data_IF_862216441912
#
_entry.id   IF_862216441912
#
_cell.length_a   1.000
_cell.length_b   1.000
_cell.length_c   1.000
_cell.angle_alpha   90.00
_cell.angle_beta   90.00
_cell.angle_gamma   90.00
#
_symmetry.space_group_name_H-M   'P 1'
#
loop_
_entity.id
_entity.type
_entity.pdbx_description
1 polymer ?
#
# COMPACT_ATOMS: atom_id res chain seq x y z
N UNK A 1 13.77 -4.05 -26.13
CA UNK A 1 14.03 -2.66 -25.54
C UNK A 1 14.51 -3.35 -23.84
N UNK A 2 14.50 -2.66 -23.55
CA UNK A 2 14.94 -2.82 -22.00
C UNK A 2 13.63 -2.33 -21.24
N UNK A 3 13.61 -2.82 -20.14
CA UNK A 3 12.26 -2.91 -18.90
C UNK A 3 12.74 -1.54 -18.55
N UNK A 4 11.83 -0.44 -18.23
CA UNK A 4 12.32 0.62 -17.82
C UNK A 4 12.05 0.24 -16.10
N UNK A 5 12.77 0.78 -15.21
CA UNK A 5 12.78 0.95 -13.96
C UNK A 5 12.61 2.14 -13.40
N UNK A 6 11.50 2.57 -13.23
CA UNK A 6 11.58 3.73 -12.32
C UNK A 6 11.76 3.51 -10.93
N UNK A 7 13.07 4.58 -10.80
CA UNK A 7 13.27 4.45 -9.21
C UNK A 7 13.36 6.50 -8.75
N UNK A 8 13.18 6.61 -6.96
CA UNK A 8 13.60 7.37 -6.95
C UNK A 8 14.15 7.66 -5.49
N UNK A 9 15.42 8.04 -5.31
CA UNK A 9 16.46 7.94 -3.60
C UNK A 9 15.78 8.86 -2.82
N UNK A 10 14.23 9.63 -3.24
CA UNK A 10 13.18 9.93 -2.02
C UNK A 10 12.68 8.61 -0.87
N UNK A 11 12.98 7.43 -1.07
CA UNK A 11 12.60 6.58 -0.40
C UNK A 11 13.39 6.61 0.82
N UNK A 12 14.80 6.98 0.73
CA UNK A 12 15.53 6.94 1.89
C UNK A 12 15.41 7.94 2.38
N UNK A 13 14.58 8.66 2.83
CA UNK A 13 14.03 9.81 3.48
C UNK A 13 12.95 9.11 4.68
N UNK A 14 12.38 8.08 4.50
CA UNK A 14 11.76 6.92 5.05
C UNK A 14 12.65 5.67 6.16
N UNK A 15 13.25 6.47 7.05
CA UNK A 15 13.78 5.70 7.57
C UNK A 15 13.44 5.32 9.24
N UNK A 16 12.90 4.20 9.55
CA UNK A 16 12.71 4.04 10.78
C UNK A 16 13.45 3.42 11.18
N UNK A 17 14.11 3.72 12.36
CA UNK A 17 15.04 2.75 13.23
C UNK A 17 14.32 2.19 14.34
N UNK A 18 12.91 1.92 14.62
CA UNK A 18 12.02 0.94 15.54
C UNK A 18 10.64 1.07 15.02
N UNK A 19 9.95 -0.36 14.79
CA UNK A 19 8.69 -0.31 14.71
C UNK A 19 8.17 -1.75 15.89
N UNK A 20 6.99 -1.36 16.27
CA UNK A 20 6.62 -2.10 17.54
C UNK A 20 5.68 -3.58 16.71
N UNK A 21 5.68 -4.49 17.15
CA UNK A 21 5.17 -5.68 16.91
C UNK A 21 5.35 -6.68 17.65
N UNK A 22 4.00 -7.62 18.21
CA UNK A 22 4.50 -8.76 19.40
C UNK A 22 4.62 -8.28 20.63
N UNK A 23 4.64 -6.85 21.11
CA UNK A 23 4.57 -6.37 22.57
C UNK A 23 5.95 -6.31 22.31
N UNK A 24 7.03 -6.18 21.59
CA UNK A 24 8.63 -5.60 21.44
C UNK A 24 8.77 -4.36 20.41
N UNK A 25 9.84 -3.90 20.94
CA UNK A 25 10.60 -2.84 19.87
C UNK A 25 11.73 -3.79 19.21
N UNK A 26 11.19 -3.53 17.69
CA UNK A 26 12.79 -4.19 17.36
C UNK A 26 13.32 -3.32 16.25
N UNK A 27 14.35 -3.51 15.21
CA UNK A 27 14.90 -2.98 14.26
C UNK A 27 13.48 -3.35 12.94
N UNK A 28 13.43 -2.45 12.11
CA UNK A 28 12.28 -2.61 11.06
C UNK A 28 12.55 -3.50 10.02
N UNK A 29 11.70 -4.39 9.57
CA UNK A 29 12.08 -5.30 8.63
C UNK A 29 11.54 -4.86 7.15
N UNK A 30 11.03 -3.75 7.14
CA UNK A 30 11.17 -2.89 5.87
C UNK A 30 11.74 -2.20 5.95
N UNK A 31 13.18 -1.70 5.68
CA UNK A 31 14.12 -0.55 5.98
C UNK A 31 14.93 -0.74 3.93
N UNK A 32 15.24 0.86 4.02
CA UNK A 32 15.82 1.18 3.17
C UNK A 32 16.73 0.62 2.10
N UNK A 33 17.57 -0.16 2.79
CA UNK A 33 18.29 -1.48 2.30
C UNK A 33 17.61 -2.56 1.26
N UNK A 34 16.49 -2.93 1.31
CA UNK A 34 15.71 -3.88 0.52
C UNK A 34 15.72 -3.32 -0.61
N UNK A 35 15.19 -1.76 -1.03
CA UNK A 35 14.99 -1.31 -2.37
C UNK A 35 15.95 -1.13 -2.76
N UNK A 36 17.64 -0.70 -2.10
CA UNK A 36 18.45 -0.57 -2.38
C UNK A 36 19.20 -2.05 -3.34
N UNK A 37 18.78 -2.81 -2.80
CA UNK A 37 19.82 -3.98 -2.72
C UNK A 37 18.91 -4.65 -3.76
N UNK A 38 17.22 -4.50 -4.14
CA UNK A 38 16.87 -4.21 -5.79
C UNK A 38 17.37 -4.02 -6.94
N UNK A 39 17.54 -2.61 -6.35
CA UNK A 39 18.14 -1.60 -7.29
C UNK A 39 19.54 -1.54 -7.65
N UNK A 40 20.03 -2.05 -6.87
CA UNK A 40 21.82 -2.77 -7.30
C UNK A 40 21.68 -3.77 -8.35
N UNK A 41 21.34 -5.37 -7.80
CA UNK A 41 20.90 -6.18 -8.81
C UNK A 41 20.26 -5.71 -10.04
N UNK A 42 19.34 -5.33 -9.96
CA UNK A 42 18.50 -4.99 -11.41
C UNK A 42 19.53 -4.21 -12.48
N UNK A 43 20.68 -2.95 -11.34
CA UNK A 43 21.66 -2.24 -12.46
C UNK A 43 22.70 -2.60 -12.58
N UNK A 44 23.03 -4.18 -12.64
CA UNK A 44 24.04 -4.98 -13.26
C UNK A 44 23.41 -5.58 -14.33
N UNK A 45 22.28 -5.61 -14.35
CA UNK A 45 21.88 -6.26 -15.64
C UNK A 45 21.43 -5.62 -16.69
N UNK A 46 21.99 -5.72 -17.99
CA UNK A 46 21.72 -4.42 -19.22
C UNK A 46 20.18 -4.95 -19.38
N UNK A 47 19.66 -5.80 -19.28
CA UNK A 47 17.90 -5.93 -19.36
C UNK A 47 17.49 -4.66 -19.16
N UNK A 48 17.60 -3.71 -18.19
CA UNK A 48 16.96 -3.12 -17.12
C UNK A 48 17.77 -1.48 -17.13
N UNK A 49 16.68 -0.67 -17.51
CA UNK A 49 17.27 0.66 -17.85
C UNK A 49 16.36 1.66 -16.63
N UNK A 50 17.14 2.46 -15.47
CA UNK A 50 16.70 3.23 -14.70
C UNK A 50 16.28 4.35 -15.14
N UNK A 51 15.21 4.62 -14.73
CA UNK A 51 14.82 6.80 -15.22
C UNK A 51 14.12 6.99 -13.86
N UNK A 52 13.89 8.46 -13.81
CA UNK A 52 13.60 9.07 -12.57
C UNK A 52 12.04 9.40 -13.23
N UNK A 53 11.16 9.21 -12.29
CA UNK A 53 9.87 9.29 -11.85
C UNK A 53 9.54 11.32 -12.50
N UNK A 54 8.26 12.04 -13.04
CA UNK A 54 7.98 12.79 -13.01
C UNK A 54 6.96 13.11 -11.58
N UNK A 55 7.13 14.34 -11.35
CA UNK A 55 5.74 14.78 -10.45
C UNK A 55 4.84 14.56 -10.53
N UNK A 56 3.79 14.00 -9.86
CA UNK A 56 2.40 14.00 -10.52
C UNK A 56 1.72 14.73 -9.41
N UNK A 57 1.70 15.54 -8.12
CA UNK A 57 1.24 15.95 -7.55
C UNK A 57 0.61 15.53 -6.32
N UNK A 58 -0.64 16.14 -5.98
CA UNK A 58 -1.16 15.20 -5.27
C UNK A 58 -2.66 14.39 -5.69
N UNK A 59 -3.11 15.05 -6.93
CA UNK A 59 -4.62 14.25 -7.42
C UNK A 59 -4.50 13.37 -7.82
N UNK A 60 -3.44 12.56 -8.16
CA UNK A 60 -3.92 10.83 -8.06
C UNK A 60 -3.89 10.23 -6.94
N UNK A 61 -3.58 10.79 -5.73
CA UNK A 61 -3.89 10.47 -4.02
C UNK A 61 -5.17 10.27 -3.74
N UNK A 62 -5.91 11.64 -3.96
CA UNK A 62 -6.91 12.02 -3.50
C UNK A 62 -8.00 11.71 -4.81
N UNK A 63 -7.61 10.72 -5.95
CA UNK A 63 -8.83 10.08 -6.31
C UNK A 63 -9.05 8.86 -5.99
N UNK A 64 -8.18 8.27 -4.82
CA UNK A 64 -8.79 7.17 -4.23
C UNK A 64 -8.87 7.22 -2.42
N UNK A 65 -7.73 8.15 -2.44
CA UNK A 65 -7.77 8.62 -0.66
C UNK A 65 -8.56 9.71 -0.19
N UNK A 66 -8.78 9.53 0.88
CA UNK A 66 -9.38 10.51 1.75
C UNK A 66 -8.60 11.57 1.74
N UNK A 67 -8.84 13.02 1.34
CA UNK A 67 -8.21 14.37 1.66
C UNK A 67 -8.12 14.90 3.09
N UNK A 68 -8.66 13.63 3.93
CA UNK A 68 -7.80 14.25 5.03
C UNK A 68 -7.02 13.74 5.98
N UNK A 69 -6.96 11.93 5.19
CA UNK A 69 -5.33 11.71 5.53
C UNK A 69 -4.34 11.43 4.87
N UNK A 70 -4.59 12.76 3.44
CA UNK A 70 -3.57 13.17 2.96
C UNK A 70 -3.19 14.29 3.56
N UNK A 71 -3.81 15.29 4.18
CA UNK A 71 -3.85 16.20 4.92
C UNK A 71 -2.80 15.97 6.24
N UNK A 72 -3.43 15.15 6.71
CA UNK A 72 -2.98 14.40 7.96
C UNK A 72 -1.59 13.89 8.20
N UNK A 73 -0.79 13.29 7.13
CA UNK A 73 0.07 12.65 6.84
C UNK A 73 1.38 13.72 6.89
N UNK A 74 0.90 14.84 5.88
CA UNK A 74 1.48 16.11 5.56
C UNK A 74 2.30 16.89 6.49
N UNK A 75 1.19 16.55 7.81
CA UNK A 75 1.93 17.45 8.78
C UNK A 75 1.99 16.65 10.38
N UNK A 76 1.58 15.46 10.36
CA UNK A 76 1.63 14.46 11.38
C UNK A 76 3.22 14.78 12.12
N UNK A 77 3.77 14.25 11.30
CA UNK A 77 5.17 14.49 12.56
C UNK A 77 5.67 15.38 12.79
N UNK A 78 5.28 16.75 12.10
CA UNK A 78 5.58 17.86 12.46
C UNK A 78 4.75 18.70 13.72
N UNK A 79 3.71 18.15 13.72
CA UNK A 79 2.78 18.57 14.45
C UNK A 79 3.16 17.32 16.10
N UNK A 80 3.00 16.60 16.00
CA UNK A 80 3.52 15.75 17.50
C UNK A 80 4.66 16.46 17.63
N UNK A 81 5.87 16.77 17.16
CA UNK A 81 7.08 17.50 17.19
C UNK A 81 6.76 18.12 18.73
N UNK A 82 5.61 19.43 18.12
CA UNK A 82 5.65 20.55 18.46
C UNK A 82 4.13 20.43 19.60
N UNK A 83 3.19 19.53 20.08
CA UNK A 83 2.16 19.65 20.59
C UNK A 83 2.60 18.28 21.43
N UNK A 84 3.00 17.26 21.45
CA UNK A 84 3.24 16.20 22.40
C UNK A 84 4.73 16.07 22.67
N UNK A 85 5.65 15.91 22.18
CA UNK A 85 7.21 15.56 22.51
C UNK A 85 7.79 15.23 20.87
N UNK A 86 9.60 15.62 21.22
CA UNK A 86 10.77 15.20 20.39
C UNK A 86 10.74 13.82 20.09
N UNK A 87 10.11 12.84 19.42
CA UNK A 87 10.59 11.42 18.79
C UNK A 87 10.93 11.79 17.23
N UNK A 88 11.57 10.47 17.13
CA UNK A 88 12.24 10.16 16.02
C UNK A 88 11.57 9.08 15.22
N UNK A 89 10.43 8.74 15.94
CA UNK A 89 9.44 7.48 15.09
C UNK A 89 7.96 7.73 15.80
N UNK A 90 6.94 8.29 15.22
CA UNK A 90 5.74 8.55 16.10
C UNK A 90 4.75 7.18 15.76
N UNK A 91 4.50 6.76 16.49
CA UNK A 91 2.92 5.71 16.20
C UNK A 91 1.66 5.99 17.14
N UNK A 92 0.37 5.67 16.73
CA UNK A 92 -0.96 5.37 17.52
C UNK A 92 -0.31 5.21 19.09
N UNK A 93 -0.99 5.56 20.14
CA UNK A 93 -0.94 4.71 21.26
C UNK A 93 -2.47 4.44 21.36
N UNK A 94 -3.68 4.28 20.70
CA UNK A 94 -5.09 4.17 20.53
C UNK A 94 -5.21 4.40 19.02
N UNK A 95 -5.99 3.31 19.01
CA UNK A 95 -6.77 3.30 17.47
C UNK A 95 -8.67 3.24 17.98
N UNK A 96 -9.07 3.81 16.46
CA UNK A 96 -10.72 3.90 15.91
C UNK A 96 -10.81 3.08 16.12
N UNK A 97 -11.98 2.62 17.23
CA UNK A 97 -13.14 1.19 16.38
C UNK A 97 -14.56 1.24 16.71
N UNK A 98 -15.31 1.31 15.78
CA UNK A 98 -16.40 2.05 15.61
C UNK A 98 -17.28 1.66 16.99
N UNK A 99 -17.37 0.62 17.26
CA UNK A 99 -17.48 0.18 18.66
C UNK A 99 -17.57 0.42 20.13
N UNK A 100 -16.37 1.47 20.01
CA UNK A 100 -16.22 2.59 21.41
C UNK A 100 -17.55 3.85 20.82
N UNK A 101 -17.41 3.88 20.23
CA UNK A 101 -18.99 4.47 19.70
C UNK A 101 -20.20 4.80 19.83
N UNK A 102 -20.43 2.96 19.59
CA UNK A 102 -21.50 2.66 19.42
C UNK A 102 -22.60 3.35 20.17
N UNK A 103 -23.69 3.77 19.84
CA UNK A 103 -24.77 4.27 20.72
C UNK A 103 -23.75 5.99 21.52
N UNK A 104 -23.13 6.32 20.51
CA UNK A 104 -22.00 8.02 21.49
C UNK A 104 -22.37 8.42 20.24
N UNK A 105 -23.05 8.55 19.50
CA UNK A 105 -23.12 9.85 18.73
C UNK A 105 -22.06 9.60 17.40
N UNK A 106 -22.34 10.88 16.73
CA UNK A 106 -21.24 10.47 15.24
C UNK A 106 -19.94 10.31 15.44
N UNK A 107 -19.35 9.71 14.28
CA UNK A 107 -17.80 9.72 13.69
C UNK A 107 -17.06 11.16 14.08
N UNK A 108 -16.38 11.80 14.99
CA UNK A 108 -15.37 12.86 14.94
C UNK A 108 -14.29 12.51 14.85
N UNK A 109 -13.29 13.42 13.77
CA UNK A 109 -11.88 13.23 14.09
C UNK A 109 -11.48 13.94 14.94
N UNK A 110 -10.94 13.86 16.14
CA UNK A 110 -9.79 14.20 17.09
C UNK A 110 -9.18 15.50 16.76
N UNK A 111 -9.08 16.50 17.95
CA UNK A 111 -8.24 17.71 17.01
C UNK A 111 -6.60 17.72 17.66
N UNK A 112 -6.60 16.91 18.76
CA UNK A 112 -4.88 16.34 18.98
C UNK A 112 -4.47 15.39 18.01
N UNK A 113 -3.13 15.81 17.47
CA UNK A 113 -2.72 14.96 17.36
C UNK A 113 -2.01 13.23 17.11
N UNK A 114 -2.52 13.62 18.68
CA UNK A 114 -2.41 11.38 19.13
C UNK A 114 -3.51 11.48 18.79
N UNK A 115 -4.77 11.70 18.94
CA UNK A 115 -6.09 11.25 18.86
C UNK A 115 -6.24 10.79 16.81
N UNK A 116 -5.79 12.20 16.24
CA UNK A 116 -5.62 11.89 14.78
C UNK A 116 -4.32 10.17 14.68
N UNK A 117 -3.59 10.16 15.14
CA UNK A 117 -2.66 8.74 14.67
C UNK A 117 -3.69 7.71 14.66
N UNK A 118 -4.44 7.33 16.07
CA UNK A 118 -5.02 6.45 15.79
C UNK A 118 -6.76 6.51 15.47
N UNK A 119 -6.92 8.15 15.07
CA UNK A 119 -8.05 7.60 13.54
C UNK A 119 -7.59 7.42 12.33
N UNK A 120 -6.65 7.88 11.67
CA UNK A 120 -6.09 7.52 10.23
C UNK A 120 -4.77 6.23 10.16
N UNK A 121 -4.81 5.63 11.41
CA UNK A 121 -4.15 3.96 11.27
C UNK A 121 -4.43 3.31 11.89
N UNK A 122 -3.60 1.60 11.75
CA UNK A 122 -5.06 0.71 12.10
C UNK A 122 -3.91 -0.48 13.13
N UNK A 123 -2.71 -0.11 13.03
CA UNK A 123 -1.60 -1.06 13.56
C UNK A 123 -0.73 0.05 13.98
N UNK A 124 0.58 -0.55 14.71
CA UNK A 124 1.71 -0.11 15.04
C UNK A 124 3.00 -0.26 14.40
N UNK A 125 2.64 -0.66 13.60
CA UNK A 125 4.30 -0.96 12.62
C UNK A 125 4.65 -0.24 11.33
N UNK A 126 3.85 0.76 11.89
CA UNK A 126 4.18 1.74 10.52
C UNK A 126 4.11 3.28 11.09
N UNK A 127 5.42 3.25 11.51
CA UNK A 127 6.06 4.24 12.32
C UNK A 127 6.40 5.96 11.13
N UNK A 128 5.86 7.01 11.59
CA UNK A 128 5.96 8.31 10.90
C UNK A 128 7.00 8.82 11.42
N UNK A 129 8.40 9.45 10.28
CA UNK A 129 9.37 10.02 10.70
C UNK A 129 9.64 11.27 9.89
N UNK A 130 10.65 12.08 10.05
CA UNK A 130 10.93 13.17 9.46
C UNK A 130 10.44 13.42 8.07
N UNK A 131 11.07 12.42 7.12
CA UNK A 131 10.71 12.02 5.73
C UNK A 131 9.91 11.40 5.60
N UNK A 132 9.13 10.60 6.13
CA UNK A 132 7.85 9.66 5.69
C UNK A 132 6.86 9.99 3.87
N UNK A 133 6.01 11.55 4.65
CA UNK A 133 5.24 11.65 3.69
C UNK A 133 6.15 11.95 2.59
N UNK A 134 7.34 12.85 2.11
CA UNK A 134 8.00 12.95 1.27
C UNK A 134 8.68 11.35 0.30
N UNK A 135 8.94 10.20 1.30
CA UNK A 135 8.78 8.95 0.71
C UNK A 135 7.59 8.47 0.13
N UNK A 136 6.69 8.79 0.94
CA UNK A 136 5.25 7.95 0.15
C UNK A 136 4.53 8.83 -1.11
N UNK A 137 4.82 10.34 -1.26
CA UNK A 137 4.48 10.63 -2.43
C UNK A 137 5.60 10.44 -3.41
N UNK A 138 6.72 10.10 -3.30
CA UNK A 138 8.12 10.03 -4.31
C UNK A 138 7.26 8.77 -5.09
N UNK A 139 7.11 7.70 -3.95
CA UNK A 139 5.99 6.24 -3.97
C UNK A 139 5.62 6.38 -5.25
N UNK A 140 4.41 7.13 -5.25
CA UNK A 140 3.10 7.26 -5.75
C UNK A 140 3.94 7.89 -7.10
N UNK A 141 4.70 8.89 -7.38
CA UNK A 141 5.23 9.69 -8.39
C UNK A 141 6.10 8.34 -9.13
N UNK A 142 6.71 7.57 -8.57
CA UNK A 142 7.06 6.32 -9.07
C UNK A 142 6.33 5.18 -9.83
N UNK A 143 5.30 4.96 -8.82
CA UNK A 143 4.04 3.96 -9.82
C UNK A 143 3.58 4.56 -10.66
N UNK A 144 2.94 5.84 -10.83
CA UNK A 144 2.40 6.67 -12.06
C UNK A 144 3.33 6.82 -12.91
N UNK A 145 4.52 7.32 -12.52
CA UNK A 145 5.41 7.11 -14.35
C UNK A 145 5.88 6.00 -14.76
N UNK A 146 5.74 4.66 -13.87
CA UNK A 146 6.24 3.39 -14.53
C UNK A 146 4.86 3.25 -15.17
N UNK A 147 3.59 3.39 -14.51
CA UNK A 147 2.41 3.26 -15.24
C UNK A 147 2.41 4.30 -16.81
N UNK A 148 2.61 5.38 -16.83
CA UNK A 148 2.71 6.13 -18.12
C UNK A 148 3.40 5.48 -18.81
N UNK A 149 5.04 4.65 -19.18
CA UNK A 149 5.78 4.16 -19.88
C UNK A 149 4.57 3.03 -20.46
N UNK A 150 3.92 2.52 -19.88
CA UNK A 150 3.35 1.68 -20.40
C UNK A 150 1.88 2.25 -21.42
N UNK A 151 1.40 2.72 -20.66
CA UNK A 151 0.34 3.57 -21.70
C UNK A 151 0.82 4.66 -22.52
N UNK A 152 2.44 5.14 -22.63
CA UNK A 152 2.78 5.48 -24.07
C UNK A 152 3.61 4.78 -24.81
N UNK A 153 2.64 3.17 -24.83
CA UNK A 153 3.11 2.26 -25.34
C UNK A 153 4.63 0.79 -25.24
N UNK A 154 4.89 1.11 -24.08
CA UNK A 154 5.79 -0.25 -23.88
C UNK A 154 5.23 -1.28 -23.18
N UNK A 155 5.79 -2.35 -23.19
CA UNK A 155 4.86 -3.84 -23.07
C UNK A 155 4.96 -3.95 -21.50
N UNK A 156 6.24 -3.35 -20.64
CA UNK A 156 6.48 -3.74 -19.39
C UNK A 156 7.13 -2.13 -18.42
N UNK A 157 6.99 -2.32 -17.24
CA UNK A 157 7.81 -1.34 -16.85
C UNK A 157 7.74 -1.71 -15.45
N UNK A 158 8.87 -1.13 -14.78
CA UNK A 158 9.08 -1.85 -13.50
C UNK A 158 8.94 -0.38 -12.47
N UNK A 159 8.02 -0.36 -11.71
CA UNK A 159 8.08 1.24 -10.13
C UNK A 159 8.69 -0.09 -8.68
N UNK A 160 9.62 1.00 -8.39
CA UNK A 160 10.58 0.66 -7.59
C UNK A 160 9.88 1.53 -6.74
N UNK A 161 8.80 0.83 -6.24
CA UNK A 161 8.56 1.65 -4.93
C UNK A 161 8.64 1.36 -3.43
N UNK A 162 8.80 2.13 -2.52
CA UNK A 162 9.38 2.18 -1.60
C UNK A 162 8.85 3.84 -0.74
N UNK A 163 8.24 3.69 0.22
CA UNK A 163 7.09 2.77 1.35
C UNK A 163 6.48 1.76 0.24
N UNK A 164 6.23 0.76 0.46
CA UNK A 164 4.89 -0.08 -0.28
C UNK A 164 3.29 0.49 -0.12
N UNK A 165 2.30 -0.71 -0.50
CA UNK A 165 1.02 0.54 -0.84
C UNK A 165 0.04 -0.67 -1.07
N UNK A 166 -0.05 -1.99 -0.74
CA UNK A 166 -1.14 -2.85 -0.82
C UNK A 166 -1.88 -2.85 0.67
N UNK A 167 -1.31 -2.49 1.93
CA UNK A 167 -1.85 -2.16 3.14
C UNK A 167 -2.97 -0.60 3.31
N UNK A 168 -2.81 0.26 2.48
CA UNK A 168 -3.07 1.47 2.82
C UNK A 168 -4.64 1.35 2.02
N UNK A 169 -5.62 1.72 3.00
CA UNK A 169 -7.01 1.74 2.37
C UNK A 169 -7.32 3.20 1.84
N UNK A 170 -8.31 3.74 1.42
CA UNK A 170 -8.97 4.61 1.18
C UNK A 170 -8.83 5.53 2.59
N UNK A 171 -8.59 5.37 3.03
CA UNK A 171 -8.70 6.44 4.45
C UNK A 171 -8.08 5.64 5.76
N UNK A 172 -7.28 5.07 5.67
CA UNK A 172 -6.53 4.44 6.53
C UNK A 172 -4.91 3.75 6.24
N UNK A 173 -3.64 4.39 7.04
CA UNK A 173 -2.31 4.27 6.72
C UNK A 173 -2.03 2.48 7.81
N UNK A 174 -0.82 1.77 7.32
CA UNK A 174 -0.50 1.16 8.16
C UNK A 174 -0.21 0.05 7.52
N UNK A 175 0.86 -1.38 7.80
CA UNK A 175 1.37 -2.39 7.06
C UNK A 175 2.20 -1.94 6.20
N UNK A 176 2.99 -0.91 6.98
CA UNK A 176 4.17 -0.09 6.41
C UNK A 176 3.92 0.81 5.08
N UNK A 177 2.30 0.81 5.11
CA UNK A 177 1.88 1.29 3.55
C UNK A 177 1.14 3.02 4.09
N UNK A 178 1.53 3.57 3.43
CA UNK A 178 1.27 5.24 3.87
C UNK A 178 -0.12 5.46 2.44
N UNK A 179 0.18 5.57 1.42
CA UNK A 179 -0.75 5.63 0.04
C UNK A 179 -0.65 4.19 -0.75
N UNK A 180 -1.40 4.02 -1.25
CA UNK A 180 -1.85 2.90 -2.13
C UNK A 180 -1.30 3.01 -3.55
N UNK A 181 0.30 2.87 -3.67
CA UNK A 181 0.57 3.08 -5.23
C UNK A 181 -0.09 1.98 -6.44
N UNK A 182 -0.49 1.09 -6.15
CA UNK A 182 -1.10 0.03 -6.89
C UNK A 182 -2.21 0.53 -7.19
N UNK A 183 -3.02 0.55 -6.16
CA UNK A 183 -4.33 1.28 -6.40
C UNK A 183 -4.58 2.58 -7.46
N UNK A 184 -3.72 3.48 -6.85
CA UNK A 184 -3.19 5.04 -8.06
C UNK A 184 -3.23 4.69 -9.08
N UNK A 185 -2.11 3.75 -9.52
CA UNK A 185 -1.70 3.48 -10.64
C UNK A 185 -3.13 2.31 -11.46
N UNK A 186 -3.43 1.60 -10.82
CA UNK A 186 -4.57 0.75 -11.62
C UNK A 186 -6.02 1.94 -11.52
N UNK A 187 -6.23 2.60 -10.71
CA UNK A 187 -7.52 3.74 -10.72
C UNK A 187 -7.26 4.83 -12.09
N UNK A 188 -5.35 5.50 -12.45
CA UNK A 188 -5.37 5.81 -13.20
C UNK A 188 -5.39 5.53 -14.54
N UNK A 189 -5.41 4.14 -14.57
CA UNK A 189 -5.47 3.31 -15.85
C UNK A 189 -6.59 3.15 -16.51
N UNK A 190 -7.47 2.42 -15.13
CA UNK A 190 -9.37 2.09 -15.62
C UNK A 190 -9.86 3.85 -15.77
N UNK A 191 -9.27 4.74 -15.53
CA UNK A 191 -9.99 5.91 -15.68
C UNK A 191 -9.54 6.59 -17.04
N UNK A 192 -8.38 6.82 -17.25
CA UNK A 192 -7.92 7.48 -18.74
C UNK A 192 -8.04 6.71 -19.81
N UNK A 193 -8.17 4.91 -19.56
CA UNK A 193 -8.40 3.98 -21.16
C UNK A 193 -9.98 3.57 -21.45
N UNK A 194 -10.74 3.49 -20.04
CA UNK A 194 -11.94 2.78 -19.77
C UNK A 194 -11.94 1.55 -20.27
N UNK A 195 -10.61 1.09 -19.85
CA UNK A 195 -10.63 -0.47 -20.18
C UNK A 195 -11.15 -1.26 -18.72
N UNK A 196 -11.06 -2.31 -18.37
CA UNK A 196 -11.01 -3.24 -17.05
C UNK A 196 -8.94 -3.31 -16.97
N UNK A 197 -9.12 -3.02 -15.86
CA UNK A 197 -7.67 -3.70 -15.15
C UNK A 197 -7.86 -4.50 -13.62
N UNK A 198 -6.67 -5.26 -13.60
CA UNK A 198 -6.54 -6.64 -12.85
C UNK A 198 -4.95 -5.84 -12.13
N UNK A 199 -5.35 -5.60 -10.90
CA UNK A 199 -3.83 -6.03 -9.83
C UNK A 199 -4.01 -7.78 -9.15
N UNK A 200 -2.49 -7.99 -9.60
CA UNK A 200 -2.60 -9.28 -9.41
C UNK A 200 -1.57 -9.11 -7.99
N UNK A 201 -1.99 -9.79 -6.85
CA UNK A 201 -1.58 -9.53 -5.54
C UNK A 201 -0.22 -10.66 -5.09
N UNK A 202 0.90 -10.87 -5.47
CA UNK A 202 1.57 -11.93 -4.58
C UNK A 202 2.38 -11.73 -3.52
N UNK A 203 1.83 -10.70 -2.79
CA UNK A 203 2.43 -10.25 -1.82
C UNK A 203 2.34 -11.41 -0.33
N UNK A 204 2.94 -12.44 0.88
CA UNK A 204 2.74 -13.09 1.60
C UNK A 204 1.41 -12.16 2.28
N UNK A 205 1.50 -11.45 2.21
CA UNK A 205 0.16 -10.85 2.94
C UNK A 205 -1.17 -10.50 2.38
N UNK A 206 -1.88 -10.41 2.56
CA UNK A 206 -3.39 -9.99 1.94
C UNK A 206 -3.24 -8.38 1.83
N UNK A 207 -3.16 -7.90 0.51
CA UNK A 207 -3.57 -6.21 0.50
C UNK A 207 -4.92 -5.95 0.78
N UNK A 208 -5.00 -5.70 1.80
CA UNK A 208 -6.07 -5.30 2.65
C UNK A 208 -6.55 -3.85 1.97
N UNK A 209 -5.78 -2.85 2.04
CA UNK A 209 -6.10 -1.73 1.59
C UNK A 209 -6.79 -1.49 -0.04
N UNK A 210 -5.87 -2.68 -1.22
CA UNK A 210 -6.43 -2.65 -2.63
C UNK A 210 -8.35 -2.75 -2.36
N UNK A 211 -8.25 -4.30 -1.64
CA UNK A 211 -9.32 -4.83 -1.79
C UNK A 211 -10.57 -4.18 -1.44
N UNK A 212 -10.58 -3.17 -0.25
CA UNK A 212 -11.28 -1.94 0.14
C UNK A 212 -11.24 -0.89 -0.49
N UNK A 213 -10.23 -0.44 -1.51
CA UNK A 213 -10.56 1.03 -2.64
C UNK A 213 -11.61 0.54 -3.74
N UNK A 214 -11.58 -1.26 -4.20
CA UNK A 214 -11.91 -1.65 -5.17
C UNK A 214 -13.33 -2.72 -5.14
N UNK A 215 -13.84 -2.55 -4.00
CA UNK A 215 -14.93 -3.09 -3.21
C UNK A 215 -15.92 -3.71 -3.67
N UNK A 216 -16.36 -2.42 -4.27
CA UNK A 216 -17.85 -1.74 -5.07
C UNK A 216 -17.55 -1.91 -6.60
N UNK A 217 -16.30 -1.70 -7.10
CA UNK A 217 -15.51 -1.09 -8.06
C UNK A 217 -15.71 -2.47 -9.34
N UNK A 218 -16.28 -2.73 -10.78
CA UNK A 218 -16.39 -3.74 -11.58
C UNK A 218 -14.70 -3.30 -12.60
N UNK A 219 -14.81 -2.09 -12.38
CA UNK A 219 -13.69 -1.92 -13.79
C UNK A 219 -12.02 -2.18 -13.14
N UNK A 220 -12.03 -2.42 -11.46
CA UNK A 220 -10.78 -3.22 -11.62
C UNK A 220 -11.36 -4.24 -10.73
N UNK A 221 -10.81 -5.47 -11.35
CA UNK A 221 -10.21 -6.73 -10.61
C UNK A 221 -9.22 -6.82 -9.30
N UNK A 222 -9.22 -7.19 -8.65
CA UNK A 222 -8.08 -7.66 -7.31
C UNK A 222 -7.98 -9.18 -7.40
N UNK A 223 -6.99 -9.70 -7.36
CA UNK A 223 -6.41 -10.70 -6.72
C UNK A 223 -5.39 -11.30 -6.37
N UNK A 224 -5.30 -11.79 -5.61
CA UNK A 224 -4.33 -12.03 -4.16
C UNK A 224 -4.32 -13.46 -4.13
N UNK A 225 -3.09 -13.55 -4.07
CA UNK A 225 -2.35 -14.99 -3.30
C UNK A 225 -1.95 -14.31 -1.95
N UNK A 226 -2.30 -15.45 -0.91
CA UNK A 226 -1.38 -14.50 0.46
C UNK A 226 -1.94 -15.47 1.57
N UNK A 227 -0.74 -15.55 2.38
CA UNK A 227 -0.80 -16.54 3.37
C UNK A 227 -1.92 -16.57 4.34
N UNK A 228 -2.47 -18.02 4.88
CA UNK A 228 -4.27 -17.89 5.50
C UNK A 228 -4.56 -17.34 6.55
N UNK A 229 -5.37 -15.91 6.47
CA UNK A 229 -5.24 -14.97 6.97
C UNK A 229 -6.31 -15.17 8.53
N UNK A 230 -6.09 -16.26 8.95
CA UNK A 230 -6.62 -17.32 10.23
C UNK A 230 -5.54 -17.08 10.82
N UNK A 231 -4.05 -16.70 10.13
CA UNK A 231 -3.21 -17.49 10.88
C UNK A 231 -2.20 -15.95 11.08
N UNK A 232 -2.07 -15.41 9.45
CA UNK A 232 -1.31 -14.53 9.15
C UNK A 232 -1.88 -12.92 8.94
N UNK A 233 -0.85 -11.94 9.50
CA UNK A 233 -1.36 -10.50 9.22
C UNK A 233 -1.75 -10.23 7.96
N UNK A 234 -3.30 -9.59 7.38
CA UNK A 234 -3.86 -8.72 8.57
C UNK A 234 -4.82 -9.35 9.14
N UNK A 235 -5.20 -10.75 9.65
CA UNK A 235 -6.26 -11.60 10.13
C UNK A 235 -7.26 -11.58 9.69
N UNK A 236 -7.80 -10.44 9.36
CA UNK A 236 -9.32 -9.81 9.32
C UNK A 236 -10.16 -9.93 7.79
N UNK A 237 -9.19 -10.12 7.05
CA UNK A 237 -9.34 -9.62 5.65
C UNK A 237 -7.72 -10.68 4.74
N UNK A 238 -9.06 -10.85 3.50
CA UNK A 238 -8.59 -11.84 2.42
C UNK A 238 -9.06 -13.68 2.55
N UNK A 239 -10.04 -13.75 3.19
CA UNK A 239 -10.95 -14.90 2.96
C UNK A 239 -11.49 -15.58 1.93
N UNK A 240 -11.64 -15.98 1.27
CA UNK A 240 -11.74 -16.98 0.06
C UNK A 240 -13.16 -16.44 -0.34
N UNK A 241 -14.17 -16.36 0.80
CA UNK A 241 -15.75 -16.32 0.06
C UNK A 241 -15.67 -14.82 -0.11
N UNK A 242 -14.92 -14.13 0.23
CA UNK A 242 -15.14 -12.37 0.30
C UNK A 242 -14.75 -11.84 -0.99
N UNK A 243 -16.10 -11.80 -2.24
CA UNK A 243 -16.00 -11.31 -3.71
C UNK A 243 -16.15 -10.16 -4.11
N UNK A 244 -16.16 -8.99 -2.80
CA UNK A 244 -16.60 -8.07 -3.49
C UNK A 244 -18.08 -7.67 -3.57
N UNK A 245 -19.01 -6.55 -3.90
CA UNK A 245 -20.25 -6.49 -3.12
C UNK A 245 -20.46 -5.09 -4.09
N UNK A 246 -21.99 -4.88 -4.55
CA UNK A 246 -22.59 -4.28 -5.20
C UNK A 246 -22.35 -4.40 -6.68
N UNK A 247 -21.51 -3.23 -7.74
CA UNK A 247 -21.25 -3.49 -8.62
C UNK A 247 -19.74 -4.67 -8.90
N UNK A 248 -18.98 -4.22 -7.52
CA UNK A 248 -17.73 -5.07 -7.77
C UNK A 248 -18.07 -6.64 -7.25
N UNK A 249 -18.83 -7.24 -7.39
CA UNK A 249 -19.35 -8.54 -6.72
C UNK A 249 -18.73 -9.49 -7.91
N UNK A 250 -17.84 -10.43 -7.40
CA UNK A 250 -17.05 -11.09 -8.42
C UNK A 250 -15.78 -10.65 -9.12
N UNK A 251 -15.67 -9.24 -8.51
CA UNK A 251 -14.39 -8.54 -8.77
C UNK A 251 -12.92 -8.50 -7.85
N UNK A 252 -13.33 -9.51 -6.83
CA UNK A 252 -12.34 -10.05 -5.96
C UNK A 252 -11.88 -11.51 -6.07
N UNK A 253 -10.85 -11.82 -6.42
CA UNK A 253 -10.54 -13.61 -5.77
C UNK A 253 -9.50 -13.23 -4.67
N UNK A 254 -9.74 -14.01 -3.68
CA UNK A 254 -8.56 -14.02 -2.54
C UNK A 254 -8.32 -15.38 -2.43
N UNK A 255 -6.87 -16.10 -2.91
CA UNK A 255 -7.00 -17.21 -3.00
C UNK A 255 -5.65 -17.74 -1.25
N UNK A 256 -6.48 -17.27 -0.28
CA UNK A 256 -5.17 -17.69 0.65
C UNK A 256 -4.87 -19.35 0.62
N UNK A 257 -3.22 -19.37 1.07
CA UNK A 257 -2.65 -20.43 0.94
C UNK A 257 -2.37 -21.02 2.33
N UNK A 258 -2.63 -22.00 2.98
CA UNK A 258 -2.10 -22.99 4.39
C UNK A 258 -0.45 -22.78 4.47
N UNK A 259 0.01 -22.97 5.56
CA UNK A 259 1.12 -22.74 6.36
C UNK A 259 1.71 -24.03 5.47
N UNK A 260 3.01 -23.71 5.54
CA UNK A 260 3.70 -24.87 4.62
C UNK A 260 3.22 -25.16 3.20
N UNK A 261 2.75 -24.33 2.10
CA UNK A 261 2.23 -24.50 0.66
C UNK A 261 3.85 -24.60 0.02
N UNK A 262 3.39 -26.15 -0.51
CA UNK A 262 5.09 -26.33 -1.61
C UNK A 262 4.67 -25.44 -2.68
N UNK A 263 5.81 -25.73 -3.69
CA UNK A 263 5.63 -24.62 -4.69
C UNK A 263 4.43 -25.45 -5.96
N UNK A 264 4.45 -26.42 -6.25
CA UNK A 264 3.53 -27.36 -6.91
C UNK A 264 2.21 -26.78 -6.59
N UNK A 265 1.46 -26.51 -4.76
CA UNK A 265 0.74 -25.90 -4.47
C UNK A 265 1.00 -24.37 -4.75
N UNK A 266 1.44 -23.75 -4.52
CA UNK A 266 1.23 -22.12 -4.91
C UNK A 266 1.27 -22.03 -7.02
N UNK A 267 2.08 -22.84 -7.02
CA UNK A 267 2.08 -22.81 -8.82
C UNK A 267 0.52 -23.19 -9.04
N UNK A 268 0.01 -23.69 -8.84
CA UNK A 268 -1.42 -24.05 -8.93
C UNK A 268 -2.42 -22.93 -8.74
N UNK A 269 -2.43 -22.49 -7.76
CA UNK A 269 -3.26 -21.27 -7.19
C UNK A 269 -2.90 -20.26 -7.99
N UNK A 270 -1.93 -19.95 -8.35
CA UNK A 270 -1.22 -19.01 -9.36
C UNK A 270 -1.58 -19.10 -11.11
N UNK A 271 -1.71 -20.45 -11.37
CA UNK A 271 -2.61 -20.53 -12.09
C UNK A 271 -4.07 -20.31 -12.57
N UNK A 272 -4.98 -20.82 -11.15
CA UNK A 272 -6.13 -20.39 -11.08
C UNK A 272 -6.06 -18.49 -10.85
N UNK A 273 -5.23 -18.05 -10.42
CA UNK A 273 -5.28 -16.56 -10.65
C UNK A 273 -5.16 -15.91 -11.84
N UNK A 274 -4.54 -16.64 -12.60
CA UNK A 274 -3.85 -16.62 -14.30
C UNK A 274 -5.14 -16.87 -14.82
N UNK A 275 -5.90 -17.61 -14.63
CA UNK A 275 -6.91 -17.79 -15.38
C UNK A 275 -8.02 -16.83 -14.81
N UNK A 276 -8.06 -16.35 -13.83
CA UNK A 276 -9.27 -15.32 -13.78
C UNK A 276 -9.40 -14.05 -14.55
N UNK A 277 -7.93 -13.76 -14.71
CA UNK A 277 -7.55 -12.64 -15.38
C UNK A 277 -7.72 -12.58 -17.14
N UNK A 278 -9.01 -12.19 -17.61
CA UNK A 278 -9.24 -12.35 -18.83
C UNK A 278 -9.80 -11.07 -19.56
#
# INVERSE_FOLDING_TARGET
>A
GRVKVVYSASHLLHNPEVEIERSSAHSPFEHTGRAEKIRETLAADDAFEFVSPKAWGTEPITAIHNEGLLRFLSTAWADYQRDVKESREVVPDMFFKSNLREKMGDRVEPESVNGKLGWWCFETTTPLTVGTYEAARGAVDVAMSATQIVLDGAKNSYGLCRPPGHHATSDLYGGYCFFNNAAIAAHHVAKSTGTKVTVLDVDYHHGNGTQQIFYERNDVQFVSLHGDPARAYPYFTGYAEVTGSGKGRGSTLNLPLPARTDDDSYMSALEQACESIK
#
